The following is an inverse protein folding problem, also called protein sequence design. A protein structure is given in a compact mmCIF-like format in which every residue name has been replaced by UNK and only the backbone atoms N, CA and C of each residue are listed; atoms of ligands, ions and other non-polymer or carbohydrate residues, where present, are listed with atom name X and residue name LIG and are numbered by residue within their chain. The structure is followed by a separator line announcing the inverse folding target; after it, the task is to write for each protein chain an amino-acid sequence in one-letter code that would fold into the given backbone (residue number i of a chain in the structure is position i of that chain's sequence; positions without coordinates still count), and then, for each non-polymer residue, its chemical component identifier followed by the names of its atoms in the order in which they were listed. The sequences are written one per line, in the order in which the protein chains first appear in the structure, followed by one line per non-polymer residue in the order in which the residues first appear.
data_IF_055263783583
#
_entry.id   IF_055263783583
#
_cell.length_a   1.000
_cell.length_b   1.000
_cell.length_c   1.000
_cell.angle_alpha   90.00
_cell.angle_beta   90.00
_cell.angle_gamma   90.00
#
_symmetry.space_group_name_H-M   'P 1'
#
loop_
_entity.id
_entity.type
_entity.pdbx_description
1 polymer ?
#
# COMPACT_ATOMS: atom_id res chain seq x y z
N UNK A 1 -14.27 -12.60 -19.73
CA UNK A 1 -13.04 -11.81 -18.29
C UNK A 1 -11.79 -11.37 -19.30
N UNK A 2 -11.26 -10.14 -19.99
CA UNK A 2 -10.49 -9.99 -20.50
C UNK A 2 -8.61 -10.33 -19.69
N UNK A 3 -7.88 -11.30 -20.26
CA UNK A 3 -6.57 -11.76 -19.70
C UNK A 3 -6.23 -10.26 -19.22
N UNK A 4 -5.76 -9.35 -19.15
CA UNK A 4 -5.21 -8.15 -19.02
C UNK A 4 -6.26 -7.86 -17.40
N UNK A 5 -7.63 -8.00 -17.16
CA UNK A 5 -8.53 -7.99 -16.47
C UNK A 5 -7.93 -9.13 -14.79
N UNK A 6 -7.96 -10.37 -15.77
CA UNK A 6 -7.75 -11.31 -14.84
C UNK A 6 -5.96 -11.23 -14.06
N UNK A 7 -5.32 -10.86 -15.06
CA UNK A 7 -3.67 -10.56 -14.31
C UNK A 7 -4.18 -9.06 -12.99
N UNK A 8 -4.71 -8.94 -13.20
CA UNK A 8 -4.85 -7.46 -12.13
C UNK A 8 -5.46 -7.84 -11.42
N UNK A 9 -6.42 -8.55 -11.50
CA UNK A 9 -6.92 -9.43 -10.11
C UNK A 9 -6.30 -10.17 -9.51
N UNK A 10 -5.43 -10.79 -9.91
CA UNK A 10 -4.47 -11.84 -9.39
C UNK A 10 -3.50 -11.28 -9.14
N UNK A 11 -2.94 -9.86 -9.58
CA UNK A 11 -1.86 -8.87 -8.77
C UNK A 11 -2.69 -8.50 -7.47
N UNK A 12 -3.35 -8.10 -7.60
CA UNK A 12 -4.03 -7.38 -6.38
C UNK A 12 -4.56 -8.62 -5.40
N UNK A 13 -5.48 -9.59 -5.75
CA UNK A 13 -5.04 -10.50 -4.82
C UNK A 13 -4.08 -11.50 -3.96
N UNK A 14 -2.77 -11.45 -4.68
CA UNK A 14 -1.78 -12.00 -3.92
C UNK A 14 -0.75 -10.28 -2.95
N UNK A 15 -1.08 -9.44 -3.96
CA UNK A 15 -1.00 -7.73 -2.46
C UNK A 15 -2.08 -7.79 -1.45
N UNK A 16 -3.04 -8.21 -1.70
CA UNK A 16 -3.96 -8.41 -0.75
C UNK A 16 -3.41 -9.75 0.64
N UNK A 17 -3.63 -10.68 -0.24
CA UNK A 17 -3.03 -11.81 0.75
C UNK A 17 -1.65 -11.68 1.13
N UNK A 18 -0.82 -11.44 0.75
CA UNK A 18 0.55 -11.18 1.63
C UNK A 18 0.38 -9.88 2.75
N UNK A 19 -0.13 -8.88 2.57
CA UNK A 19 -0.40 -8.09 4.06
C UNK A 19 -1.19 -8.50 5.11
N UNK A 20 -2.26 -9.30 4.58
CA UNK A 20 -3.14 -10.07 5.30
C UNK A 20 -2.06 -10.82 6.30
N UNK A 21 -1.36 -11.60 5.92
CA UNK A 21 -0.91 -12.89 6.58
C UNK A 21 0.63 -12.08 7.51
N UNK A 22 1.32 -11.09 6.63
CA UNK A 22 2.40 -10.68 7.04
C UNK A 22 2.65 -8.86 7.67
N UNK A 23 1.24 -8.21 7.59
CA UNK A 23 1.53 -6.61 7.42
C UNK A 23 0.15 -5.61 8.80
N UNK A 24 -0.62 -6.75 9.49
CA UNK A 24 -1.98 -6.36 9.79
C UNK A 24 -1.37 -6.04 11.53
N UNK A 25 -0.34 -6.67 11.84
CA UNK A 25 0.26 -6.48 13.47
C UNK A 25 0.97 -5.10 13.58
N UNK A 26 1.17 -5.08 12.15
CA UNK A 26 1.57 -3.32 12.36
C UNK A 26 0.70 -1.92 12.00
N UNK A 27 -0.56 -2.36 11.95
CA UNK A 27 -1.66 -1.14 12.18
C UNK A 27 -2.02 -0.78 11.09
N UNK A 28 -2.08 -2.02 9.99
CA UNK A 28 -2.28 -1.70 8.28
C UNK A 28 -3.54 -2.93 8.15
N UNK A 29 -4.57 -2.33 7.94
CA UNK A 29 -5.60 -3.05 7.75
C UNK A 29 -6.13 -2.60 5.98
N UNK A 30 -6.56 -3.68 5.07
CA UNK A 30 -6.62 -3.83 4.04
C UNK A 30 -8.47 -3.20 3.84
N UNK A 31 -8.53 -1.81 3.20
CA UNK A 31 -10.00 -1.74 3.09
C UNK A 31 -10.50 -1.71 1.31
N UNK A 32 -9.62 -2.66 0.89
CA UNK A 32 -10.23 -2.81 -0.65
C UNK A 32 -11.24 -3.50 -0.78
N UNK A 33 -12.24 -3.82 -1.58
CA UNK A 33 -13.44 -4.33 -1.70
C UNK A 33 -12.62 -5.73 -2.26
N UNK A 34 -12.94 -6.80 -1.64
CA UNK A 34 -12.48 -8.00 -2.35
C UNK A 34 -13.49 -8.30 -2.85
N UNK A 35 -14.55 -8.08 -3.60
CA UNK A 35 -15.50 -8.59 -4.84
C UNK A 35 -14.68 -7.70 -6.11
N UNK A 36 -14.14 -8.87 -6.72
CA UNK A 36 -13.95 -8.65 -8.19
C UNK A 36 -14.58 -6.99 -8.67
N UNK A 37 -15.74 -6.68 -8.72
CA UNK A 37 -17.16 -6.11 -9.22
C UNK A 37 -16.78 -4.74 -8.88
N UNK A 38 -16.24 -4.64 -7.58
CA UNK A 38 -16.14 -3.29 -6.94
C UNK A 38 -14.61 -3.06 -6.85
N UNK A 39 -13.77 -3.60 -7.51
CA UNK A 39 -12.00 -2.94 -7.74
C UNK A 39 -11.67 -2.95 -8.50
N UNK A 40 -10.52 -1.98 -8.59
CA UNK A 40 -9.82 -2.38 -9.62
C UNK A 40 -8.54 -2.41 -9.45
N UNK A 41 -7.32 -2.11 -10.08
CA UNK A 41 -6.08 -2.62 -10.00
C UNK A 41 -5.10 -2.05 -9.05
N UNK A 42 -5.60 -1.32 -8.04
CA UNK A 42 -5.62 -0.83 -6.95
C UNK A 42 -5.97 -1.23 -5.38
N UNK A 43 -4.98 -1.36 -4.27
CA UNK A 43 -5.06 -1.66 -2.86
C UNK A 43 -4.94 -0.54 -2.35
N UNK A 44 -6.26 -0.62 -1.41
CA UNK A 44 -5.63 0.46 -0.32
C UNK A 44 -5.63 -0.04 1.12
N UNK A 45 -4.76 0.37 1.96
CA UNK A 45 -4.31 -0.09 3.04
C UNK A 45 -4.76 1.34 3.64
N UNK A 46 -5.43 0.80 5.45
CA UNK A 46 -6.13 1.87 6.13
C UNK A 46 -4.76 1.57 7.30
N UNK A 47 -4.05 2.78 7.44
CA UNK A 47 -2.97 2.94 8.65
C UNK A 47 -3.46 3.76 9.73
N UNK A 48 -3.80 3.48 11.10
CA UNK A 48 -4.30 3.93 11.94
C UNK A 48 -3.39 4.89 12.70
N UNK A 49 -1.72 5.08 12.26
CA UNK A 49 -1.23 6.17 12.35
C UNK A 49 0.40 6.01 11.80
N UNK A 50 0.68 7.84 11.41
CA UNK A 50 1.75 7.77 11.04
C UNK A 50 1.41 7.09 9.24
N UNK A 51 0.45 7.11 8.65
CA UNK A 51 0.84 6.76 7.25
C UNK A 51 1.58 7.21 6.42
N UNK A 52 1.46 9.00 6.38
CA UNK A 52 2.25 9.76 5.73
C UNK A 52 3.81 8.89 5.60
N UNK A 53 4.43 9.12 6.84
CA UNK A 53 5.59 8.94 7.21
C UNK A 53 5.69 7.59 6.42
N UNK A 54 4.99 6.83 6.83
CA UNK A 54 5.28 5.33 6.15
C UNK A 54 5.01 5.34 4.60
N UNK A 55 4.74 5.73 4.09
CA UNK A 55 4.68 5.88 2.48
C UNK A 55 6.04 6.21 1.98
N UNK A 56 6.47 7.63 3.01
CA UNK A 56 8.05 8.28 2.62
C UNK A 56 8.77 7.47 2.48
N UNK A 57 9.21 6.55 3.83
CA UNK A 57 9.88 5.68 4.09
C UNK A 57 9.35 4.09 3.02
N UNK A 58 8.23 4.16 2.36
CA UNK A 58 8.44 3.09 1.39
C UNK A 58 9.07 3.39 0.04
N UNK A 59 8.22 4.67 -0.51
CA UNK A 59 8.87 5.77 -1.46
C UNK A 59 10.61 5.69 -1.89
N UNK A 60 11.25 5.95 -0.20
CA UNK A 60 12.64 5.68 0.08
C UNK A 60 13.07 4.20 -0.19
N UNK A 61 12.38 3.42 -0.39
CA UNK A 61 12.86 2.28 -0.55
C UNK A 61 12.70 1.82 -2.21
N UNK A 62 12.26 2.55 -2.64
CA UNK A 62 11.71 2.29 -4.53
C UNK A 62 10.37 2.05 -4.56
N UNK A 63 9.37 1.52 -3.58
CA UNK A 63 7.87 1.38 -3.62
C UNK A 63 7.54 2.81 -3.77
N UNK A 64 6.66 2.96 -5.26
CA UNK A 64 5.79 4.19 -5.21
C UNK A 64 4.50 3.32 -5.24
N UNK A 65 3.97 4.66 -4.17
CA UNK A 65 2.56 4.39 -3.40
C UNK A 65 2.22 5.63 -3.61
N UNK A 66 0.59 6.14 -3.29
CA UNK A 66 -0.46 7.14 -3.12
C UNK A 66 -0.47 7.42 -2.03
N UNK A 67 -0.29 8.53 -0.57
CA UNK A 67 -1.21 8.66 0.70
C UNK A 67 -1.96 9.98 -0.12
N UNK A 68 -3.44 9.39 1.00
CA UNK A 68 -4.48 9.66 1.20
C UNK A 68 -5.13 10.10 2.73
N UNK A 69 -5.15 11.20 2.87
CA UNK A 69 -5.06 11.78 4.10
C UNK A 69 -6.65 11.57 4.51
N UNK A 70 -7.40 11.04 5.26
CA UNK A 70 -8.80 11.02 5.89
C UNK A 70 -9.51 12.29 5.57
N UNK A 71 -10.89 12.67 4.74
CA UNK A 71 -11.33 13.75 5.17
C UNK A 71 -12.30 14.75 6.29
N UNK A 72 -12.64 13.40 6.96
CA UNK A 72 -13.57 13.39 8.53
C UNK A 72 -13.18 13.18 9.36
N UNK A 73 -13.33 13.36 10.56
CA UNK A 73 -13.26 13.20 12.15
C UNK A 73 -13.17 11.59 12.12
N UNK A 74 -12.19 10.49 12.20
CA UNK A 74 -12.62 9.62 12.36
C UNK A 74 -11.90 8.50 11.10
N UNK A 75 -11.99 8.90 10.12
CA UNK A 75 -11.41 8.37 8.71
C UNK A 75 -9.93 8.43 8.76
N UNK A 76 -9.60 6.92 8.80
CA UNK A 76 -8.09 6.37 8.22
C UNK A 76 -7.68 7.12 7.23
N UNK A 77 -6.48 7.50 7.15
CA UNK A 77 -5.05 8.08 6.36
C UNK A 77 -5.22 6.67 5.54
N UNK A 78 -4.92 6.63 3.99
CA UNK A 78 -4.61 5.65 3.17
C UNK A 78 -3.45 5.47 2.67
N UNK A 79 -2.81 4.26 2.30
CA UNK A 79 -1.81 3.70 1.54
C UNK A 79 -2.41 3.10 0.77
N UNK A 80 -2.37 4.12 -0.57
CA UNK A 80 -2.77 3.17 -1.87
C UNK A 80 -1.60 3.08 -3.06
N UNK A 81 -1.65 1.52 -3.75
CA UNK A 81 -1.15 0.98 -4.48
C UNK A 81 -1.50 0.63 -5.87
N UNK A 82 -0.81 0.86 -6.63
CA UNK A 82 -1.41 0.69 -8.17
C UNK A 82 -0.50 -0.90 -8.37
N UNK A 83 -1.33 -1.44 -9.30
CA UNK A 83 -0.48 -2.34 -9.90
C UNK A 83 -0.86 -2.28 -11.70
N UNK A 84 -0.05 -2.02 -12.57
CA UNK A 84 -0.46 -2.12 -13.71
C UNK A 84 -0.13 -3.19 -14.56
N UNK A 85 -1.32 -3.88 -14.70
CA UNK A 85 -1.08 -5.46 -15.38
C UNK A 85 -0.40 -5.83 -16.57
N UNK A 86 0.34 -4.51 -17.25
CA UNK A 86 1.01 -4.60 -18.64
C UNK A 86 2.68 -4.78 -17.92
N UNK A 87 2.62 -4.10 -17.05
CA UNK A 87 4.09 -4.17 -16.65
C UNK A 87 4.45 -4.54 -15.52
N UNK A 88 3.92 -5.05 -14.66
CA UNK A 88 3.55 -5.82 -13.19
C UNK A 88 4.09 -6.89 -13.19
N UNK A 89 4.95 -7.61 -12.84
CA UNK A 89 5.12 -8.76 -12.56
C UNK A 89 4.71 -9.21 -11.05
N UNK A 90 4.10 -10.72 -10.88
CA UNK A 90 3.72 -11.16 -9.44
C UNK A 90 5.37 -11.22 -8.22
N UNK A 91 5.98 -11.34 -9.05
CA UNK A 91 7.63 -10.94 -8.12
C UNK A 91 7.36 -9.61 -7.69
N UNK A 92 7.66 -8.70 -8.62
CA UNK A 92 7.55 -7.67 -8.47
C UNK A 92 6.22 -6.85 -7.12
N UNK A 93 5.14 -7.93 -7.02
CA UNK A 93 4.38 -7.31 -6.11
C UNK A 93 4.66 -8.24 -5.08
N UNK A 94 5.29 -9.56 -4.92
CA UNK A 94 6.25 -9.90 -3.71
C UNK A 94 7.43 -9.00 -3.23
N UNK A 95 8.44 -8.70 -4.35
CA UNK A 95 8.82 -7.59 -3.59
C UNK A 95 8.60 -6.48 -3.18
N UNK A 96 7.41 -5.97 -3.59
CA UNK A 96 7.12 -4.56 -2.39
C UNK A 96 6.67 -4.39 -1.44
N UNK A 97 5.71 -5.93 -1.01
CA UNK A 97 5.20 -6.41 -0.14
C UNK A 97 6.99 -6.76 1.31
N UNK A 98 7.74 -7.62 0.76
CA UNK A 98 8.87 -7.56 0.99
C UNK A 98 9.24 -6.20 1.67
N UNK A 99 9.33 -4.96 0.94
CA UNK A 99 9.68 -3.45 1.57
C UNK A 99 8.89 -3.03 2.41
N UNK A 100 7.48 -3.49 2.28
CA UNK A 100 6.26 -2.74 3.51
C UNK A 100 7.23 -3.44 4.60
N UNK A 101 7.08 -4.77 4.44
CA UNK A 101 7.49 -5.44 5.90
C UNK A 101 8.68 -5.09 6.02
N UNK A 102 9.71 -4.96 5.66
CA UNK A 102 11.26 -4.60 6.52
C UNK A 102 10.80 -3.26 6.93
N UNK A 103 10.58 -1.86 6.32
CA UNK A 103 10.15 -0.80 6.74
C UNK A 103 9.44 -1.08 7.47
N UNK A 104 8.32 -1.79 8.15
CA UNK A 104 7.38 -1.64 9.36
C UNK A 104 7.78 -2.31 10.30
N UNK A 105 8.93 -3.40 10.52
CA UNK A 105 10.18 -3.69 10.98
C UNK A 105 11.29 -3.19 11.76
N UNK A 106 11.49 -2.50 10.94
CA UNK A 106 12.87 -1.55 10.93
C UNK A 106 12.37 0.01 11.67
N UNK A 107 10.93 -0.11 11.80
CA UNK A 107 10.37 1.09 12.18
C UNK A 107 10.95 2.09 11.72
N UNK A 108 10.81 2.27 10.14
CA UNK A 108 11.48 3.12 9.72
C UNK A 108 10.99 4.35 9.50
N UNK A 109 9.68 4.11 8.92
CA UNK A 109 8.65 5.78 9.36
C UNK A 109 9.35 6.65 10.25
N UNK A 110 10.04 6.08 11.70
CA UNK A 110 10.13 6.51 13.03
C UNK A 110 10.69 7.84 12.73
N UNK A 111 11.56 7.57 11.17
CA UNK A 111 12.61 8.69 11.03
C UNK A 111 12.37 10.37 10.87
N UNK A 112 13.36 11.05 11.68
CA UNK A 112 12.82 12.67 11.39
C UNK A 112 12.08 12.94 9.70
N UNK A 113 13.45 12.23 8.46
CA UNK A 113 13.14 12.85 7.38
C UNK A 113 11.60 12.73 6.60
N UNK A 114 11.06 11.01 7.51
CA UNK A 114 9.96 10.66 6.80
C UNK A 114 8.74 11.54 7.40
N UNK A 115 8.85 12.44 8.61
CA UNK A 115 7.84 13.31 9.60
C UNK A 115 7.46 14.30 9.10
N UNK A 116 8.43 14.81 7.92
CA UNK A 116 8.55 16.62 7.24
C UNK A 116 7.58 16.18 6.43
N UNK A 117 5.95 16.82 6.69
CA UNK A 117 5.33 17.07 5.19
C UNK A 117 5.82 18.19 4.56
N UNK A 118 6.32 18.17 3.37
CA UNK A 118 6.56 19.28 2.28
C UNK A 118 5.55 20.39 2.45
N UNK A 119 5.86 21.23 2.47
CA UNK A 119 4.92 22.40 1.94
C UNK A 119 4.69 22.74 0.92
N UNK A 120 3.37 22.57 0.09
CA UNK A 120 3.47 22.78 -1.64
C UNK A 120 3.20 24.16 -1.44
N UNK A 121 4.26 24.95 -1.99
CA UNK A 121 4.02 26.60 -2.02
C UNK A 121 3.67 26.65 -3.47
#
# INVERSE_FOLDING_TARGET
MTAIRKKSLALTDLFMALCASRCVTFGLQNVTPTDPRYRGSHVSLAAANDGYAMMQALIARGVIGDFRRGDAAGEPDLLRFGFTPLYTRFVDVWDAVQQLVEMLQNAEWKRPEFNREQVVT
#
